data_IF_386712560598
#
_entry.id   IF_386712560598
#
_cell.length_a   1.000
_cell.length_b   1.000
_cell.length_c   1.000
_cell.angle_alpha   90.00
_cell.angle_beta   90.00
_cell.angle_gamma   90.00
#
_symmetry.space_group_name_H-M   'P 1'
#
loop_
_entity.id
_entity.type
_entity.pdbx_description
1 polymer ?
#
# COMPACT_ATOMS: atom_id res chain seq x y z
N UNK A 1 69.08 -37.98 -18.32
CA UNK A 1 67.16 -37.93 -18.09
C UNK A 1 67.04 -36.58 -17.37
N UNK A 2 66.24 -35.85 -17.76
CA UNK A 2 66.17 -34.26 -17.93
C UNK A 2 64.22 -34.13 -17.11
N UNK A 3 64.47 -34.03 -15.78
CA UNK A 3 63.11 -33.78 -15.62
C UNK A 3 62.39 -32.13 -15.75
N UNK A 4 62.01 -31.43 -16.24
CA UNK A 4 61.48 -30.43 -16.40
C UNK A 4 60.27 -30.16 -15.21
N UNK A 5 60.21 -28.79 -14.16
CA UNK A 5 59.01 -28.66 -13.63
C UNK A 5 57.76 -27.94 -14.54
N UNK A 6 56.86 -28.62 -14.04
CA UNK A 6 55.41 -28.73 -14.56
C UNK A 6 55.20 -26.87 -13.64
N UNK A 7 54.47 -26.29 -14.08
CA UNK A 7 54.45 -24.63 -13.21
C UNK A 7 52.94 -24.55 -13.50
N UNK A 8 51.95 -24.93 -12.41
CA UNK A 8 50.58 -24.55 -12.84
C UNK A 8 50.25 -23.16 -12.25
N UNK A 9 49.95 -22.94 -13.53
CA UNK A 9 49.17 -21.50 -13.65
C UNK A 9 47.95 -20.76 -12.70
N UNK A 10 47.51 -20.79 -11.56
CA UNK A 10 46.89 -20.17 -10.58
C UNK A 10 46.09 -19.11 -11.22
N UNK A 11 44.98 -19.70 -11.56
CA UNK A 11 43.85 -18.45 -12.32
C UNK A 11 43.62 -17.96 -11.47
N UNK A 12 43.31 -16.56 -11.06
CA UNK A 12 42.52 -15.86 -10.43
C UNK A 12 41.82 -15.49 -10.98
N UNK A 13 40.26 -16.02 -10.84
CA UNK A 13 38.92 -15.81 -11.27
C UNK A 13 38.62 -14.39 -10.60
N UNK A 14 38.70 -13.30 -10.99
CA UNK A 14 38.20 -11.98 -10.47
C UNK A 14 36.70 -11.91 -10.22
N UNK A 15 36.45 -12.46 -9.52
CA UNK A 15 34.42 -12.26 -8.97
C UNK A 15 34.61 -10.56 -8.81
N UNK A 16 34.33 -10.38 -10.73
CA UNK A 16 33.39 -8.91 -10.56
C UNK A 16 32.06 -8.79 -10.01
N UNK A 17 32.15 -7.93 -8.52
CA UNK A 17 30.90 -8.18 -7.88
C UNK A 17 29.91 -6.93 -8.73
N UNK A 18 28.80 -7.52 -9.12
CA UNK A 18 27.72 -6.71 -9.88
C UNK A 18 27.60 -5.53 -8.99
N UNK A 19 27.68 -4.25 -9.57
CA UNK A 19 27.29 -3.67 -8.05
C UNK A 19 25.55 -3.54 -7.70
N UNK A 20 25.54 -3.31 -6.17
CA UNK A 20 24.81 -3.36 -5.61
C UNK A 20 24.18 -2.84 -6.16
N UNK A 21 22.51 -3.22 -6.56
CA UNK A 21 21.22 -2.91 -6.91
C UNK A 21 20.84 -1.41 -6.09
N UNK A 22 20.82 0.11 -6.44
CA UNK A 22 20.92 1.28 -5.70
C UNK A 22 19.36 0.78 -5.03
N UNK A 23 19.26 1.72 -3.41
CA UNK A 23 17.97 0.79 -2.87
C UNK A 23 17.11 1.94 -3.59
N UNK A 24 17.20 3.14 -3.56
CA UNK A 24 16.56 4.25 -4.53
C UNK A 24 16.81 4.33 -6.21
N UNK A 25 16.45 5.46 -6.83
CA UNK A 25 17.04 6.27 -7.93
C UNK A 25 16.94 7.57 -6.83
N UNK A 26 18.49 8.04 -7.66
CA UNK A 26 18.90 9.25 -6.36
C UNK A 26 19.42 10.66 -7.44
N UNK A 27 18.76 9.77 -8.58
CA UNK A 27 18.85 11.37 -9.53
C UNK A 27 17.92 12.71 -9.26
N UNK A 28 18.50 13.99 -9.80
CA UNK A 28 17.60 15.12 -9.31
C UNK A 28 16.39 15.16 -9.76
N UNK A 29 15.33 15.72 -9.17
CA UNK A 29 13.93 16.16 -10.08
C UNK A 29 13.40 14.76 -9.70
N UNK A 30 13.98 12.82 -9.30
CA UNK A 30 13.21 11.99 -8.80
C UNK A 30 11.97 11.93 -8.44
N UNK A 31 10.99 11.93 -8.82
CA UNK A 31 9.28 11.91 -8.28
C UNK A 31 8.52 10.51 -8.45
N UNK A 32 8.30 10.43 -6.90
CA UNK A 32 6.98 9.57 -6.61
C UNK A 32 5.57 10.40 -6.52
N UNK A 33 4.57 9.77 -7.17
CA UNK A 33 3.61 10.48 -6.99
C UNK A 33 2.42 9.05 -6.46
N UNK A 34 1.69 9.27 -5.74
CA UNK A 34 0.84 8.50 -4.80
C UNK A 34 -0.20 9.08 -5.09
N UNK A 35 -1.51 8.21 -5.09
CA UNK A 35 -3.02 8.76 -4.66
C UNK A 35 -2.94 8.02 -3.62
N UNK A 36 -3.99 8.42 -2.41
CA UNK A 36 -4.18 8.80 -1.53
C UNK A 36 -5.70 8.47 -0.38
N UNK A 37 -5.75 7.38 -0.12
CA UNK A 37 -7.44 6.86 -0.18
C UNK A 37 -7.52 6.48 1.79
N UNK A 38 -8.30 6.91 2.29
CA UNK A 38 -8.84 7.48 3.50
C UNK A 38 -9.99 6.52 4.16
N UNK A 39 -10.22 5.56 5.15
CA UNK A 39 -11.16 4.94 5.95
C UNK A 39 -11.40 5.05 7.19
N UNK A 40 -12.52 5.55 7.99
CA UNK A 40 -14.01 6.22 7.16
C UNK A 40 -13.41 7.91 6.06
N UNK A 41 -13.85 8.09 5.01
CA UNK A 41 -13.01 8.99 4.37
C UNK A 41 -13.52 10.45 5.25
N UNK A 42 -12.57 11.54 5.39
CA UNK A 42 -12.42 12.51 6.00
C UNK A 42 -12.74 13.48 4.61
N UNK A 43 -13.74 14.79 4.71
CA UNK A 43 -13.46 16.04 4.60
C UNK A 43 -12.19 16.59 3.78
N UNK A 44 -11.33 16.55 4.92
CA UNK A 44 -10.33 17.34 5.17
C UNK A 44 -8.98 16.58 4.37
N UNK A 45 -9.55 15.20 4.36
CA UNK A 45 -7.95 14.06 3.68
C UNK A 45 -7.47 14.62 2.60
N UNK A 46 -6.24 14.63 2.45
CA UNK A 46 -5.54 15.14 0.91
C UNK A 46 -5.41 13.60 -0.27
N UNK A 47 -6.08 13.66 -1.22
CA UNK A 47 -6.01 12.67 -2.03
C UNK A 47 -4.32 12.32 -2.75
N UNK A 48 -4.08 13.01 -2.74
CA UNK A 48 -2.25 13.28 -3.36
C UNK A 48 -1.07 13.48 -2.20
N UNK A 49 -0.25 12.50 -2.77
CA UNK A 49 1.23 13.10 -1.90
C UNK A 49 1.91 12.61 -3.35
N UNK A 50 2.99 13.49 -3.39
CA UNK A 50 4.11 13.43 -4.10
C UNK A 50 5.66 13.40 -3.06
N UNK A 51 6.68 13.05 -3.32
CA UNK A 51 7.87 12.69 -2.90
C UNK A 51 8.95 13.20 -4.35
N UNK A 52 9.59 14.20 -3.86
CA UNK A 52 10.48 14.33 -4.71
C UNK A 52 11.81 14.43 -4.51
N UNK A 53 13.04 14.09 -4.98
CA UNK A 53 14.59 14.58 -4.45
C UNK A 53 14.94 16.09 -5.61
N UNK A 54 14.64 16.85 -4.53
CA UNK A 54 14.62 18.44 -4.78
C UNK A 54 16.43 18.59 -4.51
N UNK A 55 17.48 17.71 -4.84
CA UNK A 55 18.90 18.38 -4.70
C UNK A 55 19.17 17.81 -3.57
N UNK A 56 20.87 18.08 -3.06
CA UNK A 56 21.35 17.82 -1.85
C UNK A 56 21.41 19.10 -1.12
N UNK A 57 21.72 19.02 0.22
CA UNK A 57 22.05 19.71 1.47
C UNK A 57 22.98 19.14 2.15
N UNK A 58 24.12 20.01 2.27
CA UNK A 58 25.29 20.10 3.30
C UNK A 58 24.54 19.88 4.97
N UNK A 59 25.15 18.72 5.67
CA UNK A 59 24.67 18.39 6.52
C UNK A 59 26.20 18.20 7.47
N UNK A 60 27.16 19.50 8.29
CA UNK A 60 28.14 19.27 8.70
C UNK A 60 28.93 18.48 7.56
N UNK A 61 29.81 17.29 7.47
CA UNK A 61 30.58 16.77 6.59
C UNK A 61 30.45 16.14 5.52
N UNK A 62 29.10 15.86 5.72
CA UNK A 62 28.26 14.74 4.44
C UNK A 62 27.51 15.87 3.28
N UNK A 63 27.57 15.66 1.95
CA UNK A 63 26.44 15.91 1.82
C UNK A 63 25.00 14.89 1.37
N UNK A 64 23.94 14.98 1.31
CA UNK A 64 22.78 14.41 1.27
C UNK A 64 21.63 14.71 0.73
N UNK A 65 21.27 13.69 -0.08
CA UNK A 65 19.93 13.59 -0.95
C UNK A 65 18.86 14.44 -0.15
N UNK A 66 17.90 15.58 -0.52
CA UNK A 66 16.75 16.20 0.26
C UNK A 66 16.12 15.93 -0.25
N UNK A 67 14.96 14.95 0.05
CA UNK A 67 13.72 15.10 -0.32
C UNK A 67 12.26 15.95 0.28
N UNK A 68 11.87 16.35 -0.66
CA UNK A 68 10.32 17.02 -0.33
C UNK A 68 9.47 16.08 -0.55
N UNK A 69 8.25 16.35 0.73
CA UNK A 69 6.92 15.36 1.08
C UNK A 69 5.69 16.76 0.64
N UNK A 70 5.10 16.76 -0.98
CA UNK A 70 3.83 17.15 -0.61
C UNK A 70 2.90 16.90 -0.29
N UNK A 71 1.61 17.22 0.13
CA UNK A 71 0.07 16.38 -0.05
C UNK A 71 -0.56 17.73 -0.56
N UNK A 72 -1.17 17.57 -1.61
CA UNK A 72 -2.19 18.23 -2.67
C UNK A 72 -1.22 19.54 -2.97
N UNK A 73 0.32 19.34 -3.27
CA UNK A 73 0.66 20.30 -3.82
C UNK A 73 1.51 21.17 -2.55
N UNK A 74 0.91 20.90 -1.17
CA UNK A 74 1.31 21.77 -0.06
C UNK A 74 2.70 20.96 0.64
N UNK A 75 4.20 21.65 0.48
CA UNK A 75 4.95 21.18 1.24
C UNK A 75 5.00 20.97 2.65
N UNK A 76 4.86 19.29 2.99
CA UNK A 76 4.70 19.00 4.46
C UNK A 76 5.42 18.34 5.02
N UNK A 77 6.99 18.04 4.51
CA UNK A 77 8.05 17.25 5.00
C UNK A 77 9.09 17.67 3.94
N UNK A 78 10.32 17.81 4.84
CA UNK A 78 11.83 17.83 3.97
C UNK A 78 12.70 16.97 4.82
N UNK A 79 13.14 16.32 4.35
CA UNK A 79 14.51 14.86 4.98
C UNK A 79 15.21 14.72 4.15
N UNK A 80 16.55 14.71 4.82
CA UNK A 80 17.62 14.51 4.30
C UNK A 80 18.23 13.17 4.46
N UNK A 81 18.38 12.64 3.85
CA UNK A 81 18.46 10.95 3.39
C UNK A 81 20.22 10.91 2.68
N UNK A 82 20.97 9.69 3.33
CA UNK A 82 21.32 8.64 2.23
C UNK A 82 21.26 7.48 1.99
N UNK A 83 21.67 7.48 0.23
CA UNK A 83 20.92 5.36 -0.03
C UNK A 83 22.16 5.09 -0.39
N UNK A 84 22.71 4.34 0.32
CA UNK A 84 24.31 3.65 -0.05
C UNK A 84 23.98 2.00 0.11
N UNK A 85 24.87 1.34 0.20
CA UNK A 85 25.56 0.03 0.83
C UNK A 85 25.07 -0.21 2.07
N UNK A 86 24.93 0.82 2.98
CA UNK A 86 24.43 0.52 4.52
C UNK A 86 22.85 0.93 4.98
N UNK A 87 21.88 1.06 3.51
CA UNK A 87 20.82 1.09 3.46
C UNK A 87 20.17 2.50 2.85
N UNK A 88 18.99 3.26 3.70
CA UNK A 88 18.27 4.12 3.20
C UNK A 88 18.35 5.18 4.51
N UNK A 89 18.72 6.01 5.01
CA UNK A 89 19.04 6.27 6.50
C UNK A 89 18.43 8.12 6.22
N UNK A 90 17.75 8.12 7.24
CA UNK A 90 17.23 9.92 7.66
C UNK A 90 18.40 10.65 8.56
N UNK A 91 18.84 11.35 8.22
CA UNK A 91 19.96 11.89 9.23
C UNK A 91 19.02 13.12 9.48
N UNK A 92 18.00 14.42 9.31
CA UNK A 92 17.60 15.08 9.48
C UNK A 92 15.85 15.04 8.73
N UNK A 93 15.17 15.62 9.55
CA UNK A 93 13.12 15.43 8.90
C UNK A 93 12.91 17.02 9.70
N UNK A 94 12.06 17.68 9.09
CA UNK A 94 11.87 18.78 9.03
C UNK A 94 9.74 18.57 8.63
N UNK A 95 9.72 19.29 9.14
CA UNK A 95 7.41 19.22 9.19
C UNK A 95 7.69 20.42 8.62
N UNK A 96 6.41 20.93 8.11
CA UNK A 96 6.20 22.41 7.92
C UNK A 96 5.94 23.13 9.49
N UNK A 97 5.19 22.14 9.85
CA UNK A 97 4.98 23.12 11.24
C UNK A 97 6.30 23.02 12.58
N UNK A 98 7.54 22.59 12.36
CA UNK A 98 8.28 22.08 13.47
C UNK A 98 9.52 22.53 13.24
N UNK A 99 10.28 22.75 14.34
CA UNK A 99 11.93 22.87 13.96
C UNK A 99 12.73 21.18 13.51
N UNK A 100 13.65 21.76 13.18
CA UNK A 100 13.98 20.66 12.01
C UNK A 100 14.33 19.71 13.48
N UNK A 101 14.44 17.91 13.11
CA UNK A 101 15.06 17.37 13.82
C UNK A 101 16.26 16.19 13.48
N UNK A 102 17.16 16.69 13.65
CA UNK A 102 18.63 15.59 13.36
C UNK A 102 18.58 14.27 14.53
N UNK A 103 18.85 13.78 13.70
CA UNK A 103 19.08 12.35 14.34
C UNK A 103 20.55 11.95 14.27
N UNK A 104 21.00 11.82 15.48
CA UNK A 104 22.72 11.18 15.87
C UNK A 104 22.35 9.60 17.00
N UNK A 105 22.65 8.94 16.18
CA UNK A 105 22.55 8.34 14.72
C UNK A 105 21.68 8.80 13.96
N UNK A 106 22.22 8.64 12.79
CA UNK A 106 21.04 8.45 11.41
C UNK A 106 20.36 7.43 12.06
N UNK A 107 18.67 7.29 11.51
CA UNK A 107 17.94 6.51 11.66
C UNK A 107 18.18 5.75 9.97
N UNK A 108 17.68 4.39 10.39
CA UNK A 108 17.42 3.54 9.91
C UNK A 108 15.83 3.53 8.88
N UNK A 109 15.95 4.12 7.61
CA UNK A 109 14.17 3.94 7.25
C UNK A 109 14.13 2.43 6.40
N UNK A 110 14.90 1.96 5.52
CA UNK A 110 15.46 0.87 5.12
C UNK A 110 16.89 0.22 5.35
N UNK A 111 16.96 -1.27 5.78
CA UNK A 111 18.22 -1.52 6.09
C UNK A 111 18.51 -2.20 4.73
N UNK A 112 20.15 -2.34 4.64
CA UNK A 112 21.39 -2.70 3.38
C UNK A 112 20.36 -3.60 3.10
N UNK A 113 20.05 -4.65 3.68
CA UNK A 113 19.95 -6.32 3.29
C UNK A 113 18.40 -6.50 3.75
N UNK A 114 18.08 -6.49 3.00
CA UNK A 114 16.24 -6.83 3.02
C UNK A 114 15.90 -8.88 3.09
N UNK A 115 15.88 -9.22 4.03
CA UNK A 115 15.72 -10.67 4.16
C UNK A 115 14.53 -10.69 5.31
N UNK A 116 13.66 -11.82 4.96
CA UNK A 116 12.39 -11.81 5.78
C UNK A 116 13.06 -12.17 7.49
N UNK A 117 12.58 -11.73 7.95
CA UNK A 117 12.89 -11.67 10.06
C UNK A 117 13.20 -10.69 10.22
N UNK A 118 14.62 -10.12 8.92
CA UNK A 118 15.48 -8.37 9.88
C UNK A 118 14.71 -7.66 9.98
N UNK A 119 15.11 -6.91 11.51
CA UNK A 119 13.94 -6.41 12.48
C UNK A 119 15.04 -4.83 12.50
N UNK A 120 14.44 -3.69 12.80
CA UNK A 120 15.47 -2.89 12.87
C UNK A 120 14.33 -1.73 13.43
N UNK A 121 14.80 -1.06 14.25
CA UNK A 121 14.04 0.30 14.65
C UNK A 121 13.87 1.60 14.00
N UNK A 122 12.83 2.26 14.48
CA UNK A 122 12.79 4.21 13.63
C UNK A 122 12.11 4.64 14.64
N UNK A 123 12.81 5.49 15.04
CA UNK A 123 11.99 6.48 15.82
C UNK A 123 11.22 7.70 15.01
N UNK A 124 10.12 7.67 15.47
CA UNK A 124 9.29 8.92 14.67
C UNK A 124 8.79 9.59 15.99
N UNK A 125 7.72 10.77 15.48
CA UNK A 125 6.85 12.17 16.50
C UNK A 125 5.97 12.16 15.48
N UNK A 126 4.37 11.83 16.26
CA UNK A 126 2.86 11.76 15.10
C UNK A 126 2.51 12.47 16.90
N UNK A 127 1.61 13.96 16.24
CA UNK A 127 1.23 14.42 16.89
C UNK A 127 1.98 15.47 18.59
N UNK A 128 3.16 15.22 18.47
CA UNK A 128 4.02 15.63 19.64
C UNK A 128 4.20 14.33 20.46
N UNK A 129 4.14 12.96 20.27
CA UNK A 129 4.38 11.96 20.81
C UNK A 129 5.53 11.34 20.19
N UNK A 130 6.01 10.92 20.99
CA UNK A 130 7.54 9.92 20.40
C UNK A 130 6.66 8.54 20.41
N UNK A 131 7.61 8.14 19.02
CA UNK A 131 6.68 6.71 18.33
C UNK A 131 7.83 5.79 18.64
N UNK A 132 8.39 4.78 18.98
CA UNK A 132 9.13 3.58 18.46
C UNK A 132 8.83 2.56 17.64
N UNK A 133 9.28 2.58 16.64
CA UNK A 133 8.68 1.50 15.61
C UNK A 133 9.80 0.32 15.44
N UNK A 134 9.51 -0.90 15.66
CA UNK A 134 9.77 -2.17 15.10
C UNK A 134 9.14 -2.55 14.11
N UNK A 135 9.85 -2.57 13.05
CA UNK A 135 10.04 -2.79 11.66
C UNK A 135 10.11 -3.98 11.56
N UNK A 136 9.87 -4.88 10.84
CA UNK A 136 10.54 -6.24 10.47
C UNK A 136 10.23 -6.85 8.84
N UNK A 137 11.23 -7.30 7.95
CA UNK A 137 10.78 -7.63 6.83
C UNK A 137 9.77 -8.97 7.06
N UNK A 138 8.46 -8.85 6.89
CA UNK A 138 7.23 -9.67 6.66
C UNK A 138 7.31 -10.58 5.93
N UNK A 139 7.62 -10.41 4.73
CA UNK A 139 7.22 -11.02 3.39
C UNK A 139 8.04 -10.85 2.10
N UNK A 140 7.86 -11.51 1.40
CA UNK A 140 8.52 -10.96 -0.12
C UNK A 140 7.52 -10.69 -0.83
N UNK A 141 6.94 -10.06 -1.70
CA UNK A 141 5.47 -10.67 -2.60
C UNK A 141 5.09 -9.81 -3.36
N UNK A 142 4.55 -10.10 -4.14
CA UNK A 142 3.81 -9.33 -5.39
C UNK A 142 2.54 -8.59 -5.07
N UNK A 143 3.18 -7.21 -5.42
CA UNK A 143 2.04 -6.02 -4.61
C UNK A 143 1.76 -5.07 -6.46
N UNK A 144 0.36 -5.19 -6.53
CA UNK A 144 -0.35 -4.00 -7.98
C UNK A 144 -0.68 -2.66 -6.89
N UNK A 145 -0.02 -1.91 -7.67
CA UNK A 145 -0.45 -0.61 -7.72
C UNK A 145 -0.99 0.04 -9.22
N UNK A 146 -1.49 1.28 -9.27
CA UNK A 146 -1.57 2.23 -10.25
C UNK A 146 -0.46 2.20 -11.33
N UNK A 147 0.82 2.23 -10.74
CA UNK A 147 2.24 2.24 -11.44
C UNK A 147 2.71 0.78 -12.05
N UNK A 148 2.23 -0.38 -11.68
CA UNK A 148 2.20 -1.42 -12.07
C UNK A 148 2.70 -2.45 -11.20
N UNK A 149 2.80 -3.84 -11.41
CA UNK A 149 2.82 -5.03 -10.37
C UNK A 149 4.18 -4.84 -10.29
N UNK A 150 5.05 -4.94 -8.44
CA UNK A 150 6.50 -4.80 -8.46
C UNK A 150 6.04 -6.44 -7.20
N UNK A 151 7.80 -6.83 -7.68
CA UNK A 151 8.15 -7.74 -6.03
C UNK A 151 8.50 -7.04 -5.06
N UNK A 152 8.04 -7.06 -4.45
CA UNK A 152 8.15 -5.86 -3.29
C UNK A 152 8.43 -6.92 -1.84
N UNK A 153 9.22 -6.27 -1.06
CA UNK A 153 9.32 -7.04 0.44
C UNK A 153 8.13 -5.78 1.23
N UNK A 154 7.30 -6.79 1.97
CA UNK A 154 6.72 -6.01 2.74
C UNK A 154 7.51 -5.78 4.28
N UNK A 155 7.22 -4.70 4.94
CA UNK A 155 8.18 -4.34 5.90
C UNK A 155 6.88 -3.91 6.62
N UNK A 156 6.63 -4.37 7.93
CA UNK A 156 5.38 -4.72 8.97
C UNK A 156 5.79 -3.92 10.32
N UNK A 157 5.46 -3.22 11.16
CA UNK A 157 5.38 -2.50 12.12
C UNK A 157 3.88 -2.69 12.98
N UNK A 158 4.12 -3.34 14.07
CA UNK A 158 2.62 -2.85 14.52
C UNK A 158 3.32 -2.48 16.02
N UNK A 159 2.71 -1.01 16.48
CA UNK A 159 2.77 0.10 17.50
C UNK A 159 1.30 -0.34 18.48
N UNK A 160 1.27 -0.48 19.47
CA UNK A 160 0.32 -1.00 20.19
C UNK A 160 -0.20 0.54 21.57
N UNK A 161 0.58 1.86 21.44
CA UNK A 161 0.35 2.36 22.35
C UNK A 161 0.90 3.61 21.32
N UNK A 162 -0.13 5.06 21.71
CA UNK A 162 -1.23 5.00 22.45
C UNK A 162 -2.02 4.93 21.84
N UNK A 163 -1.95 4.08 20.70
CA UNK A 163 -3.58 3.79 19.40
C UNK A 163 -2.94 2.40 19.09
N UNK A 164 -3.63 1.30 18.95
CA UNK A 164 -3.01 0.21 18.26
C UNK A 164 -3.44 0.51 16.87
N UNK A 165 -1.84 0.94 16.23
CA UNK A 165 -1.21 1.04 14.99
C UNK A 165 -0.86 0.42 14.47
N UNK A 166 -1.11 -0.40 13.17
CA UNK A 166 -0.47 -1.44 12.30
C UNK A 166 0.17 -0.54 10.78
N UNK A 167 1.51 -1.06 10.77
CA UNK A 167 2.10 -0.26 9.49
C UNK A 167 2.52 -1.02 8.70
N UNK A 168 2.31 -1.51 7.36
CA UNK A 168 2.99 -2.18 6.05
C UNK A 168 3.39 -1.33 5.27
N UNK A 169 4.43 -1.70 4.71
CA UNK A 169 4.80 -0.75 3.50
C UNK A 169 5.66 -1.60 2.45
N UNK A 170 5.74 -1.67 1.35
CA UNK A 170 6.03 -2.30 -0.16
C UNK A 170 7.06 -1.62 -0.17
N UNK A 171 8.17 -1.66 -0.13
CA UNK A 171 9.72 -1.47 -0.61
C UNK A 171 9.91 -2.19 -1.66
N UNK A 172 10.49 -1.71 -2.83
CA UNK A 172 11.15 -1.88 -4.17
C UNK A 172 12.43 -1.68 -4.48
N UNK A 173 13.30 -2.21 -4.25
CA UNK A 173 14.66 -2.34 -4.18
C UNK A 173 14.77 -1.13 -6.27
N UNK A 174 15.56 0.15 -5.99
CA UNK A 174 15.24 0.49 -7.29
C UNK A 174 14.62 1.23 -7.77
N UNK A 175 13.49 0.87 -7.11
CA UNK A 175 12.07 1.75 -7.03
C UNK A 175 11.81 3.27 -5.68
N UNK A 176 11.80 2.43 -4.92
CA UNK A 176 11.62 2.92 -3.67
C UNK A 176 10.28 2.18 -2.95
N UNK A 177 9.39 2.90 -1.89
CA UNK A 177 8.29 2.29 -1.38
C UNK A 177 6.98 2.83 -2.87
N UNK A 178 6.19 1.56 -2.81
CA UNK A 178 5.01 1.26 -3.82
C UNK A 178 4.17 1.85 -3.46
N UNK A 179 3.78 1.39 -1.89
CA UNK A 179 2.20 1.07 -1.35
C UNK A 179 3.04 1.08 0.22
N UNK A 180 2.00 1.96 0.81
CA UNK A 180 2.03 2.10 2.24
C UNK A 180 0.35 2.00 2.89
N UNK A 181 0.09 1.04 4.33
CA UNK A 181 -0.94 1.28 4.62
C UNK A 181 -0.85 1.39 6.27
N UNK A 182 -1.46 1.95 6.69
CA UNK A 182 -1.41 2.54 7.67
C UNK A 182 -2.50 2.24 8.68
N UNK A 183 -3.08 1.51 9.41
CA UNK A 183 -4.17 1.49 10.39
C UNK A 183 -4.63 1.63 11.69
N UNK A 184 -5.17 2.30 12.06
CA UNK A 184 -5.26 2.64 13.57
C UNK A 184 -6.89 2.31 13.82
N UNK A 185 -6.61 1.51 15.32
CA UNK A 185 -7.83 1.37 16.11
C UNK A 185 -8.00 1.81 17.47
N UNK A 186 -8.89 1.78 17.91
CA UNK A 186 -9.54 2.45 19.31
C UNK A 186 -9.35 1.12 20.37
N UNK A 187 -9.53 1.29 21.07
CA UNK A 187 -9.26 0.27 22.68
C UNK A 187 -10.36 -0.69 22.28
N UNK A 188 -11.54 -1.03 21.44
CA UNK A 188 -12.50 -1.59 21.50
C UNK A 188 -12.11 -2.39 20.24
N UNK A 189 -10.97 -2.49 19.34
CA UNK A 189 -10.57 -2.72 18.41
C UNK A 189 -11.40 -2.08 16.87
N UNK A 190 -12.43 -1.13 17.17
CA UNK A 190 -12.94 -0.32 16.03
C UNK A 190 -12.02 0.37 15.13
N UNK A 191 -11.88 0.14 13.93
CA UNK A 191 -11.61 1.12 12.82
C UNK A 191 -11.48 2.59 13.37
N UNK A 192 -10.57 3.40 13.83
CA UNK A 192 -10.92 4.42 13.61
C UNK A 192 -9.62 5.12 12.66
N UNK A 193 -8.57 4.45 11.97
CA UNK A 193 -8.50 5.54 10.55
C UNK A 193 -7.78 4.62 9.37
N UNK A 194 -7.54 4.30 8.28
CA UNK A 194 -7.07 3.08 7.68
C UNK A 194 -6.43 4.10 6.26
N UNK A 195 -5.30 4.62 6.21
CA UNK A 195 -4.62 5.52 5.23
C UNK A 195 -3.89 4.46 4.25
N UNK A 196 -4.21 4.76 3.00
CA UNK A 196 -3.69 3.74 1.89
C UNK A 196 -2.80 4.56 0.90
N UNK A 197 -1.80 4.60 1.31
CA UNK A 197 -1.25 5.29 0.08
C UNK A 197 -0.46 4.00 -1.17
N UNK A 198 -0.87 4.77 -2.42
CA UNK A 198 -0.13 3.55 -3.78
C UNK A 198 0.11 4.64 -4.61
N UNK A 199 1.57 3.88 -5.28
CA UNK A 199 2.43 4.69 -6.15
C UNK A 199 1.70 4.56 -7.36
N UNK A 200 0.82 6.02 -7.82
CA UNK A 200 0.22 6.46 -9.08
C UNK A 200 1.93 6.16 -10.58
N UNK A 201 3.12 7.17 -10.25
CA UNK A 201 3.87 7.04 -11.16
C UNK A 201 5.00 7.70 -10.29
N UNK A 202 6.09 6.52 -11.49
CA UNK A 202 7.62 7.65 -11.02
C UNK A 202 8.09 8.16 -12.41
N UNK A 203 8.90 9.42 -11.82
CA UNK A 203 8.95 10.28 -12.93
C UNK A 203 10.49 9.29 -13.87
N UNK A 204 11.72 8.64 -13.12
CA UNK A 204 12.18 7.83 -13.46
C UNK A 204 11.85 6.40 -13.90
N UNK A 205 12.32 5.58 -14.76
CA UNK A 205 12.17 4.08 -15.27
C UNK A 205 13.19 3.36 -14.19
N UNK A 206 12.19 2.50 -13.51
CA UNK A 206 13.30 1.92 -12.73
C UNK A 206 14.66 1.19 -13.18
N UNK A 207 15.62 0.71 -12.12
CA UNK A 207 16.45 -0.44 -12.93
C UNK A 207 15.87 -1.84 -13.61
N UNK A 208 16.23 -1.99 -14.36
CA UNK A 208 15.88 -2.94 -15.05
C UNK A 208 15.91 -4.35 -14.74
N UNK A 209 14.81 -4.74 -14.40
CA UNK A 209 14.93 -6.36 -13.66
C UNK A 209 14.12 -5.93 -12.65
N UNK A 210 13.37 -4.99 -11.93
CA UNK A 210 12.65 -4.69 -11.11
C UNK A 210 10.98 -4.90 -11.17
N UNK A 211 10.59 -4.91 -12.44
CA UNK A 211 9.02 -4.54 -13.32
C UNK A 211 8.96 -5.57 -13.76
N UNK A 212 7.72 -6.51 -13.02
CA UNK A 212 7.37 -7.46 -13.59
C UNK A 212 5.88 -6.50 -14.95
N UNK A 213 6.00 -7.29 -16.05
CA UNK A 213 4.85 -6.87 -17.17
C UNK A 213 3.82 -6.25 -15.89
N UNK A 214 2.80 -5.40 -16.16
CA UNK A 214 1.48 -4.90 -15.52
C UNK A 214 0.40 -6.43 -15.84
N UNK A 215 0.10 -7.36 -15.39
CA UNK A 215 -1.07 -7.76 -15.99
C UNK A 215 -2.29 -7.09 -14.76
N UNK A 216 -3.22 -6.58 -15.68
CA UNK A 216 -4.14 -6.15 -15.33
C UNK A 216 -5.14 -7.30 -14.80
N UNK A 217 -5.66 -7.09 -13.42
CA UNK A 217 -6.98 -8.01 -13.24
C UNK A 217 -8.24 -7.49 -13.87
N UNK A 218 -8.73 -8.99 -14.25
CA UNK A 218 -9.80 -9.08 -14.72
C UNK A 218 -10.97 -9.24 -13.46
N UNK A 219 -12.24 -8.51 -13.13
CA UNK A 219 -12.43 -8.96 -11.74
C UNK A 219 -14.04 -9.03 -12.74
N UNK A 220 -14.65 -9.96 -12.53
CA UNK A 220 -16.65 -10.15 -12.65
C UNK A 220 -17.57 -10.50 -11.68
N UNK A 221 -18.51 -8.96 -11.44
CA UNK A 221 -19.19 -8.70 -10.08
C UNK A 221 -20.77 -9.24 -10.11
N UNK A 222 -21.56 -10.19 -10.15
CA UNK A 222 -22.98 -10.01 -10.15
C UNK A 222 -23.46 -10.19 -8.94
N UNK A 223 -24.40 -9.87 -8.84
CA UNK A 223 -26.09 -10.02 -8.12
C UNK A 223 -27.52 -10.56 -8.62
N UNK A 224 -27.88 -12.08 -7.43
CA UNK A 224 -28.66 -12.39 -8.20
C UNK A 224 -29.27 -12.77 -6.91
N UNK A 225 -30.97 -12.74 -6.70
CA UNK A 225 -32.12 -13.32 -5.71
C UNK A 225 -31.81 -14.60 -5.08
N UNK A 226 -30.75 -15.66 -5.86
CA UNK A 226 -30.43 -17.13 -5.99
C UNK A 226 -29.30 -17.32 -5.94
N UNK A 227 -28.62 -17.96 -5.17
CA UNK A 227 -27.29 -18.76 -4.88
C UNK A 227 -26.58 -19.10 -6.26
N UNK A 228 -27.10 -19.85 -7.16
CA UNK A 228 -26.77 -20.28 -8.06
C UNK A 228 -27.89 -19.53 -9.57
N UNK A 229 -28.33 -18.37 -8.86
CA UNK A 229 -29.92 -17.83 -9.77
C UNK A 229 -29.16 -16.65 -11.16
N UNK A 230 -29.83 -16.62 -12.07
CA UNK A 230 -28.87 -15.49 -12.80
C UNK A 230 -29.38 -14.38 -12.67
N UNK A 231 -28.44 -13.19 -12.82
CA UNK A 231 -27.81 -12.30 -12.57
C UNK A 231 -28.97 -11.19 -12.64
N UNK A 232 -29.54 -10.40 -11.33
CA UNK A 232 -30.29 -9.30 -11.66
C UNK A 232 -30.13 -8.30 -10.76
N UNK A 233 -30.80 -7.38 -11.46
CA UNK A 233 -30.28 -5.96 -10.51
C UNK A 233 -31.83 -4.92 -10.46
N UNK A 234 -32.64 -5.78 -10.47
CA UNK A 234 -33.93 -5.62 -9.31
C UNK A 234 -34.69 -6.89 -9.07
N UNK A 235 -34.56 -6.07 -7.70
CA UNK A 235 -35.82 -6.53 -6.49
C UNK A 235 -36.66 -6.87 -5.68
N UNK A 236 -37.28 -7.28 -5.03
CA UNK A 236 -38.16 -6.87 -4.33
C UNK A 236 -38.08 -6.62 -3.13
N UNK A 237 -38.99 -5.94 -2.27
CA UNK A 237 -38.61 -5.57 -0.80
C UNK A 237 -38.70 -6.49 0.30
N UNK A 238 -39.39 -7.77 -0.36
CA UNK A 238 -39.91 -8.93 0.82
C UNK A 238 -38.63 -10.24 0.33
N UNK A 239 -37.82 -9.71 -0.42
CA UNK A 239 -36.42 -11.08 -0.82
C UNK A 239 -36.04 -11.29 0.38
N UNK A 240 -35.87 -12.81 0.85
CA UNK A 240 -35.03 -12.74 1.88
C UNK A 240 -33.33 -12.46 2.13
N UNK A 241 -32.88 -12.79 0.94
CA UNK A 241 -31.27 -12.50 0.81
C UNK A 241 -31.10 -12.21 -0.77
N UNK A 242 -29.85 -11.66 -0.68
CA UNK A 242 -29.25 -11.09 -2.46
C UNK A 242 -27.87 -11.75 -1.94
N UNK A 243 -27.48 -12.43 -2.73
CA UNK A 243 -26.09 -13.11 -3.31
C UNK A 243 -25.30 -12.32 -4.25
N UNK A 244 -24.46 -12.07 -3.60
CA UNK A 244 -23.38 -11.06 -4.38
C UNK A 244 -22.15 -12.22 -4.69
N UNK A 245 -21.80 -12.42 -6.42
CA UNK A 245 -20.81 -13.43 -6.52
C UNK A 245 -19.75 -12.55 -7.06
N UNK A 246 -18.86 -12.77 -7.15
CA UNK A 246 -17.47 -12.24 -7.58
C UNK A 246 -16.28 -13.59 -7.65
N UNK A 247 -15.54 -13.21 -9.34
CA UNK A 247 -14.65 -13.90 -9.94
C UNK A 247 -13.02 -12.86 -10.14
N UNK A 248 -11.94 -13.55 -10.28
CA UNK A 248 -11.52 -12.77 -11.04
C UNK A 248 -10.35 -13.30 -11.42
N UNK A 249 -9.25 -13.18 -12.77
CA UNK A 249 -8.34 -13.51 -12.72
C UNK A 249 -6.71 -12.42 -12.96
N UNK A 250 -5.57 -13.47 -12.66
CA UNK A 250 -4.32 -12.19 -12.60
C UNK A 250 -4.86 -11.58 -11.44
N UNK A 251 -5.29 -11.67 -10.24
CA UNK A 251 -5.44 -11.09 -9.01
C UNK A 251 -3.78 -11.02 -8.30
N UNK A 252 -3.75 -10.11 -7.52
CA UNK A 252 -2.45 -9.66 -6.89
C UNK A 252 -2.59 -10.76 -5.49
N UNK A 253 -2.01 -11.44 -5.55
CA UNK A 253 -1.51 -12.32 -3.86
C UNK A 253 -1.53 -11.49 -2.59
N UNK A 254 -2.09 -11.65 -2.31
CA UNK A 254 -1.90 -10.91 -0.67
C UNK A 254 -2.79 -9.40 -0.70
N UNK A 255 -3.44 -9.05 -2.06
CA UNK A 255 -4.20 -8.14 -2.09
C UNK A 255 -5.67 -7.97 -0.77
N UNK A 256 -6.27 -6.93 -0.68
CA UNK A 256 -6.92 -6.99 0.22
C UNK A 256 -8.10 -6.79 -0.43
N UNK A 257 -9.13 -7.79 -1.04
CA UNK A 257 -10.50 -7.72 -1.76
C UNK A 257 -11.37 -7.14 -0.36
N UNK A 258 -12.54 -6.19 -0.75
CA UNK A 258 -13.38 -5.55 0.12
C UNK A 258 -14.68 -5.56 -0.88
N UNK A 259 -15.93 -6.05 -0.09
CA UNK A 259 -17.15 -6.12 -1.04
C UNK A 259 -18.06 -5.26 -0.07
N UNK A 260 -18.35 -3.56 -0.75
CA UNK A 260 -19.54 -3.14 0.28
C UNK A 260 -20.65 -2.90 -0.53
N UNK A 261 -21.40 -3.24 0.30
CA UNK A 261 -23.47 -2.56 -0.23
C UNK A 261 -23.56 -1.26 0.69
N UNK A 262 -23.94 -0.55 -0.29
CA UNK A 262 -23.96 0.52 0.13
C UNK A 262 -25.32 0.94 -0.34
N UNK A 263 -26.58 2.14 0.20
CA UNK A 263 -27.73 2.52 0.08
C UNK A 263 -27.15 3.80 -0.57
N UNK A 264 -27.66 3.90 -1.49
CA UNK A 264 -27.08 4.89 -2.87
C UNK A 264 -28.39 5.94 -2.83
N UNK A 265 -29.78 5.92 -2.44
CA UNK A 265 -30.60 6.39 -2.03
C UNK A 265 -32.08 6.37 -1.59
N UNK A 266 -31.52 6.14 -0.47
CA UNK A 266 -33.08 5.44 -0.05
C UNK A 266 -34.14 6.06 0.91
N UNK A 267 -33.87 7.38 0.40
CA UNK A 267 -34.61 8.81 0.93
C UNK A 267 -34.67 9.17 2.28
N UNK A 268 -35.55 9.27 3.22
CA UNK A 268 -35.13 9.56 4.60
C UNK A 268 -34.51 8.30 5.36
N UNK A 269 -34.84 7.07 5.13
CA UNK A 269 -34.15 5.89 5.86
C UNK A 269 -32.70 6.05 6.29
N UNK A 270 -31.71 6.64 5.70
CA UNK A 270 -30.28 5.96 5.37
C UNK A 270 -29.96 7.30 4.98
N UNK A 271 -28.55 8.26 5.20
CA UNK A 271 -27.54 9.18 4.48
C UNK A 271 -27.43 9.17 3.04
N UNK A 272 -27.43 9.48 1.97
CA UNK A 272 -26.91 8.67 0.78
C UNK A 272 -25.85 8.60 0.53
N UNK A 273 -25.05 7.20 -0.13
CA UNK A 273 -24.08 7.14 0.26
C UNK A 273 -23.83 6.19 1.36
N UNK A 274 -24.57 5.58 2.17
CA UNK A 274 -24.56 5.07 3.63
C UNK A 274 -24.04 3.44 2.97
N UNK A 275 -23.03 2.90 3.54
CA UNK A 275 -22.40 1.74 3.96
C UNK A 275 -23.28 0.81 5.16
N UNK A 276 -24.23 -0.25 4.64
CA UNK A 276 -25.09 -1.00 4.98
C UNK A 276 -23.86 -1.87 5.69
N UNK A 277 -23.43 -2.88 4.59
CA UNK A 277 -22.73 -3.98 5.10
C UNK A 277 -21.12 -3.59 4.20
N UNK A 278 -20.11 -4.79 4.93
CA UNK A 278 -18.85 -4.78 4.32
C UNK A 278 -18.25 -6.36 4.43
N UNK A 279 -17.56 -6.46 3.62
CA UNK A 279 -16.63 -7.75 3.79
C UNK A 279 -15.60 -7.52 3.35
N UNK A 280 -14.73 -8.13 3.96
CA UNK A 280 -12.78 -7.88 3.40
C UNK A 280 -12.22 -9.44 3.32
N UNK A 281 -11.59 -9.83 2.46
CA UNK A 281 -10.89 -11.27 2.39
C UNK A 281 -9.85 -10.70 1.88
N UNK A 282 -8.34 -11.26 2.08
CA UNK A 282 -6.99 -11.14 1.29
C UNK A 282 -7.14 -12.43 0.23
N UNK A 283 -6.66 -11.98 -0.80
CA UNK A 283 -6.47 -12.60 -2.03
C UNK A 283 -5.38 -13.89 -1.86
N UNK A 284 -5.42 -14.83 -2.12
CA UNK A 284 -4.36 -16.40 -1.51
C UNK A 284 -4.03 -16.61 -2.63
N UNK A 285 -5.01 -16.68 -4.06
CA UNK A 285 -4.87 -17.26 -5.18
C UNK A 285 -4.62 -16.06 -6.66
N UNK A 286 -3.71 -16.50 -7.32
CA UNK A 286 -4.35 -15.33 -8.83
C UNK A 286 -5.79 -15.43 -9.36
N UNK A 287 -5.96 -16.51 -9.07
CA UNK A 287 -7.59 -17.23 -9.69
C UNK A 287 -8.40 -17.30 -8.43
N UNK A 288 -8.94 -16.50 -8.43
CA UNK A 288 -10.04 -16.65 -7.26
C UNK A 288 -11.13 -15.94 -7.20
N UNK A 289 -12.59 -16.71 -6.59
CA UNK A 289 -13.91 -15.95 -6.68
C UNK A 289 -14.31 -16.09 -5.02
N UNK A 290 -15.24 -15.59 -4.92
CA UNK A 290 -16.59 -15.70 -3.25
C UNK A 290 -17.65 -15.08 -3.87
N UNK A 291 -18.70 -15.83 -2.98
CA UNK A 291 -20.04 -15.57 -2.74
C UNK A 291 -20.28 -14.97 -1.07
N UNK A 292 -20.96 -13.80 -1.26
CA UNK A 292 -21.54 -12.98 -0.23
C UNK A 292 -23.20 -13.50 -0.16
N UNK A 293 -23.46 -13.07 1.02
CA UNK A 293 -25.08 -13.05 1.22
C UNK A 293 -25.24 -11.95 2.23
N UNK A 294 -26.41 -11.02 1.78
CA UNK A 294 -26.86 -9.85 2.21
C UNK A 294 -28.15 -11.04 3.22
N UNK A 295 -28.57 -11.01 4.15
CA UNK A 295 -30.07 -11.16 4.73
C UNK A 295 -30.65 -9.66 4.63
N UNK A 296 -31.99 -9.91 4.77
CA UNK A 296 -32.91 -9.28 4.76
C UNK A 296 -32.57 -8.39 5.81
N UNK A 297 -32.90 -7.15 6.40
CA UNK A 297 -32.55 -6.35 7.62
C UNK A 297 -34.37 -6.86 8.28
N UNK A 298 -34.03 -6.27 9.67
CA UNK A 298 -35.21 -6.95 10.21
C UNK A 298 -36.69 -6.11 9.96
N UNK A 299 -36.32 -4.79 9.72
CA UNK A 299 -37.59 -3.54 9.11
C UNK A 299 -37.58 -3.87 7.54
N UNK A 300 -36.93 -5.30 7.02
CA UNK A 300 -37.29 -4.86 5.70
C UNK A 300 -36.11 -4.32 4.75
N UNK A 301 -35.82 -4.56 3.77
CA UNK A 301 -35.44 -3.82 2.50
C UNK A 301 -35.94 -2.47 2.10
N UNK A 302 -35.41 -1.67 2.53
CA UNK A 302 -36.14 0.08 2.46
C UNK A 302 -35.91 0.24 0.39
N UNK A 303 -37.30 0.71 0.51
CA UNK A 303 -37.04 0.71 -1.31
C UNK A 303 -35.76 1.91 -1.94
N UNK A 304 -35.46 1.77 -3.28
CA UNK A 304 -34.75 2.94 -3.02
C UNK A 304 -33.40 1.80 -4.21
N UNK A 305 -32.45 3.07 -4.27
CA UNK A 305 -31.51 2.27 -4.82
C UNK A 305 -29.90 1.67 -4.14
N UNK A 306 -29.47 1.45 -4.47
CA UNK A 306 -28.21 0.34 -3.68
C UNK A 306 -27.26 0.22 -5.02
N UNK A 307 -26.03 -0.68 -4.53
CA UNK A 307 -25.02 -0.46 -5.42
C UNK A 307 -24.08 -1.73 -4.55
N UNK A 308 -23.25 -2.86 -5.00
CA UNK A 308 -22.79 -3.09 -4.61
C UNK A 308 -21.36 -2.58 -4.89
N UNK A 309 -20.04 -2.09 -4.34
CA UNK A 309 -18.97 -2.00 -4.78
C UNK A 309 -17.86 -2.87 -4.23
N UNK A 310 -16.80 -3.68 -5.42
CA UNK A 310 -16.01 -4.36 -4.93
C UNK A 310 -14.55 -3.61 -5.39
N UNK A 311 -13.69 -3.31 -4.23
CA UNK A 311 -12.47 -3.17 -3.95
C UNK A 311 -11.34 -3.87 -4.25
N UNK A 312 -10.21 -3.54 -4.85
CA UNK A 312 -8.96 -4.37 -4.51
C UNK A 312 -8.05 -3.43 -4.31
N UNK A 313 -7.56 -3.81 -2.91
CA UNK A 313 -6.40 -2.90 -2.89
C UNK A 313 -7.12 -1.12 -2.06
N UNK A 314 -7.76 -0.97 -2.07
CA UNK A 314 -9.12 0.29 -1.77
C UNK A 314 -8.91 1.38 -3.40
N UNK A 315 -9.37 0.43 -4.35
CA UNK A 315 -9.78 0.63 -5.85
C UNK A 315 -10.81 -0.20 -6.14
N UNK A 316 -11.62 0.96 -6.87
CA UNK A 316 -13.09 0.28 -7.39
C UNK A 316 -12.82 -0.53 -8.45
N UNK A 317 -13.00 -1.68 -8.38
CA UNK A 317 -12.95 -2.60 -9.79
C UNK A 317 -14.11 -3.24 -10.20
N UNK A 318 -15.16 -2.73 -9.53
CA UNK A 318 -16.65 -3.31 -10.17
C UNK A 318 -17.38 -2.44 -9.20
N UNK A 319 -19.02 -1.84 -9.83
CA UNK A 319 -19.35 -1.84 -9.36
C UNK A 319 -20.89 -1.71 -9.82
N UNK A 320 -21.86 -2.72 -9.19
CA UNK A 320 -23.29 -3.03 -9.65
C UNK A 320 -24.55 -2.21 -9.08
N UNK A 321 -25.04 -1.47 -9.90
CA UNK A 321 -26.36 -1.41 -9.30
C UNK A 321 -27.39 -1.83 -9.19
N UNK A 322 -28.26 -1.61 -7.95
CA UNK A 322 -29.67 -2.65 -7.17
C UNK A 322 -30.61 -1.10 -7.47
N UNK A 323 -31.77 -2.07 -7.68
CA UNK A 323 -32.96 -1.22 -7.45
C UNK A 323 -33.81 -2.05 -6.48
N UNK A 324 -34.27 -1.85 -5.59
CA UNK A 324 -34.99 -2.38 -4.38
C UNK A 324 -36.17 -1.70 -4.39
N UNK A 325 -37.45 -2.52 -4.83
CA UNK A 325 -39.04 -2.12 -5.10
C UNK A 325 -40.26 -3.09 -4.44
N UNK A 326 -41.53 -2.89 -4.51
CA UNK A 326 -42.29 -3.48 -4.30
C UNK A 326 -43.02 -4.41 -5.15
#
# INVERSE_FOLDING_TARGET
MNVAPCAAALVFAALVRAPAASLLPTADGTTWEYEVREQPPRPDAFATLSVRISGTEQLGPKELLKLETRADNILTKTELIEADDAGLRIYRRTSAERKAVVSDPPQTLVPAFLKIGVKWELDDRAAGTEMHQQFTVAAQESVTVPAGTYQAYRLHCEQPWPLSTTIDRWFVPGVGFVKDVTTVRGPSGRLLSRVTTSLRRLSQTPAPGVSVAPSTPKITLEVAAEPEGSPTTEFRSDVANIFVRWSGEHLPINADLLVAWVAEDVGDIAPHNFIIDDTETTITQSEYGARFTLSRPKDGWAEGKYRVDLYLDDIVMQSVSVTIRD
#
